data_IF_849295836255
#
_entry.id   IF_849295836255
#
_cell.length_a   1.000
_cell.length_b   1.000
_cell.length_c   1.000
_cell.angle_alpha   90.00
_cell.angle_beta   90.00
_cell.angle_gamma   90.00
#
_symmetry.space_group_name_H-M   'P 1'
#
loop_
_entity.id
_entity.type
_entity.pdbx_description
1 polymer ?
#
# COMPACT_ATOMS: atom_id res chain seq x y z
N UNK A 1 13.44 14.33 -6.49
CA UNK A 1 12.87 14.98 -5.88
C UNK A 1 11.60 14.42 -5.82
N UNK A 2 10.33 14.16 -5.26
CA UNK A 2 9.34 13.62 -5.35
C UNK A 2 8.23 15.26 -5.48
N UNK A 3 8.41 15.80 -6.64
CA UNK A 3 7.24 16.94 -7.36
C UNK A 3 6.94 16.73 -8.99
N UNK A 4 5.64 16.90 -9.15
CA UNK A 4 4.97 16.68 -10.58
C UNK A 4 6.05 17.44 -11.61
N UNK A 5 6.89 18.16 -11.46
CA UNK A 5 7.82 18.79 -12.39
C UNK A 5 9.19 18.97 -11.50
N UNK A 6 10.26 18.48 -12.91
CA UNK A 6 11.73 18.95 -12.47
C UNK A 6 11.71 20.39 -12.84
N UNK A 7 11.39 20.76 -13.31
CA UNK A 7 11.70 21.96 -14.18
C UNK A 7 11.27 23.47 -13.57
N UNK A 8 11.81 24.14 -13.58
CA UNK A 8 11.57 25.89 -13.09
C UNK A 8 10.35 26.24 -13.84
N UNK A 9 8.76 26.25 -12.65
CA UNK A 9 7.72 26.93 -12.85
C UNK A 9 7.87 28.54 -12.78
N UNK A 10 8.33 29.03 -11.77
CA UNK A 10 8.02 30.24 -11.45
C UNK A 10 9.64 30.74 -10.85
N UNK A 11 10.00 31.68 -10.88
CA UNK A 11 11.07 32.68 -10.16
C UNK A 11 10.58 33.76 -9.69
N UNK A 12 10.50 34.02 -8.72
CA UNK A 12 10.43 35.22 -7.61
C UNK A 12 11.81 35.53 -7.16
N UNK A 13 12.19 37.45 -7.60
CA UNK A 13 13.29 37.71 -7.12
C UNK A 13 12.66 39.33 -6.54
N UNK A 14 13.53 39.79 -5.46
CA UNK A 14 13.80 40.97 -5.13
C UNK A 14 14.72 41.33 -4.47
N UNK A 15 14.78 42.71 -3.93
CA UNK A 15 15.50 42.93 -3.05
C UNK A 15 15.35 43.83 -2.17
N UNK A 16 15.46 42.91 -0.89
CA UNK A 16 14.90 44.10 0.25
C UNK A 16 16.75 44.09 1.29
N UNK A 17 16.21 45.61 2.12
CA UNK A 17 17.08 45.98 2.58
C UNK A 17 16.77 45.66 4.24
N UNK A 18 17.63 44.75 5.07
CA UNK A 18 17.72 45.12 6.44
C UNK A 18 18.79 45.28 7.00
N UNK A 19 18.75 45.86 7.75
CA UNK A 19 19.40 47.23 8.75
C UNK A 19 20.00 45.85 9.83
N UNK A 20 21.31 46.48 10.34
CA UNK A 20 22.13 45.44 11.32
C UNK A 20 21.18 44.89 12.67
N UNK A 21 21.30 44.03 12.95
CA UNK A 21 20.01 43.36 14.05
C UNK A 21 18.80 43.16 13.79
N UNK A 22 17.82 43.88 12.54
CA UNK A 22 16.88 44.08 11.99
C UNK A 22 16.00 42.52 12.12
N UNK A 23 15.01 42.24 11.76
CA UNK A 23 14.18 41.12 11.84
C UNK A 23 13.19 41.95 10.41
N UNK A 24 13.14 41.28 9.57
CA UNK A 24 11.83 41.61 8.58
C UNK A 24 11.11 40.47 8.02
N UNK A 25 9.76 40.88 8.28
CA UNK A 25 9.32 39.57 7.23
C UNK A 25 8.52 40.26 5.58
N UNK A 26 8.87 39.66 5.05
CA UNK A 26 8.86 39.68 3.90
C UNK A 26 8.35 38.90 2.84
N UNK A 27 7.03 38.98 1.58
CA UNK A 27 6.21 38.20 1.12
C UNK A 27 6.08 38.50 -0.26
N UNK A 28 6.88 37.41 -0.82
CA UNK A 28 6.50 37.57 -2.79
C UNK A 28 5.68 36.70 -2.77
N UNK A 29 4.48 37.22 -3.91
CA UNK A 29 3.61 36.46 -4.79
C UNK A 29 3.89 36.60 -5.64
N UNK A 30 3.71 34.96 -6.51
CA UNK A 30 3.56 35.06 -7.65
C UNK A 30 2.24 35.36 -8.63
N UNK A 31 2.17 36.26 -9.51
CA UNK A 31 0.88 36.11 -10.77
C UNK A 31 0.87 35.11 -11.53
N UNK A 32 1.28 34.06 -11.48
CA UNK A 32 1.23 32.69 -12.30
C UNK A 32 -0.11 31.61 -11.55
N UNK A 33 -0.83 31.54 -12.04
CA UNK A 33 -1.60 29.76 -11.74
C UNK A 33 -0.83 28.86 -12.01
N UNK A 34 -0.57 28.26 -10.79
CA UNK A 34 -0.17 26.97 -10.83
C UNK A 34 -1.02 25.99 -10.86
N UNK A 35 -0.75 25.51 -11.72
CA UNK A 35 -1.80 23.71 -11.83
C UNK A 35 -1.89 23.01 -10.90
N UNK A 36 -3.06 22.55 -10.88
CA UNK A 36 -3.13 21.04 -9.76
C UNK A 36 -1.72 20.51 -9.09
N UNK A 37 -0.88 20.19 -8.55
CA UNK A 37 0.24 19.49 -8.00
C UNK A 37 1.05 19.53 -7.59
N UNK A 38 2.10 19.04 -7.18
CA UNK A 38 3.30 18.88 -6.11
C UNK A 38 4.62 19.55 -6.76
N UNK A 39 4.75 21.09 -5.36
CA UNK A 39 5.85 21.69 -5.92
C UNK A 39 6.72 21.08 -4.98
N UNK A 40 7.95 22.28 -4.99
CA UNK A 40 9.14 22.32 -4.77
C UNK A 40 9.43 23.92 -4.58
N UNK A 41 9.52 24.51 -3.38
CA UNK A 41 10.24 25.87 -3.07
C UNK A 41 11.57 26.05 -2.63
N UNK A 42 12.66 26.65 -3.64
CA UNK A 42 14.00 26.47 -3.06
C UNK A 42 14.31 28.18 -3.05
N UNK A 43 14.52 29.05 -1.40
CA UNK A 43 14.79 30.10 -0.87
C UNK A 43 16.14 30.12 -1.12
N UNK A 44 16.75 31.51 -1.60
CA UNK A 44 18.02 31.34 -2.02
C UNK A 44 18.06 33.46 -0.94
N UNK A 45 19.35 33.44 -0.92
CA UNK A 45 19.89 34.96 -0.26
C UNK A 45 20.63 34.79 -0.33
N UNK A 46 20.82 36.13 -1.39
CA UNK A 46 22.14 36.67 -1.70
C UNK A 46 23.05 35.06 -2.86
N UNK A 47 22.29 34.52 -3.51
CA UNK A 47 22.18 33.78 -4.43
C UNK A 47 22.93 32.26 -3.93
N UNK A 48 22.98 31.96 -2.18
CA UNK A 48 23.22 31.21 -1.52
C UNK A 48 21.53 30.01 -0.95
N UNK A 49 21.53 29.28 -1.66
CA UNK A 49 20.09 28.16 -0.32
C UNK A 49 20.34 28.53 0.43
N UNK A 50 18.93 29.00 0.98
CA UNK A 50 18.85 29.12 2.74
C UNK A 50 17.75 27.92 3.26
N UNK A 51 17.10 27.73 2.59
CA UNK A 51 15.71 26.51 2.80
C UNK A 51 15.38 26.18 1.37
N UNK A 52 14.42 24.50 1.56
CA UNK A 52 13.33 24.09 0.60
C UNK A 52 12.68 23.98 1.46
N UNK A 53 10.81 23.71 1.00
CA UNK A 53 10.16 22.84 1.42
C UNK A 53 9.13 22.11 0.13
N UNK A 54 8.26 20.94 0.02
CA UNK A 54 7.77 20.47 -0.59
C UNK A 54 6.06 21.17 -0.24
N UNK A 55 5.18 21.43 -1.35
CA UNK A 55 4.11 21.64 -1.03
C UNK A 55 3.13 21.14 -2.11
N UNK A 56 1.78 21.56 -1.92
CA UNK A 56 0.68 21.08 -3.24
C UNK A 56 -0.25 22.03 -3.55
N UNK A 57 -0.54 22.47 -4.79
CA UNK A 57 -1.94 23.20 -5.01
C UNK A 57 -2.83 22.35 -5.37
N UNK A 58 -3.96 23.01 -4.96
CA UNK A 58 -4.91 21.67 -5.06
C UNK A 58 -5.21 20.02 -5.19
N UNK A 59 -4.43 19.73 -4.19
CA UNK A 59 -4.31 18.36 -4.94
C UNK A 59 -5.62 17.16 -5.09
N UNK A 60 -6.46 17.56 -4.48
CA UNK A 60 -7.57 17.11 -5.28
C UNK A 60 -8.55 17.64 -6.25
N UNK A 61 -7.79 18.31 -6.90
CA UNK A 61 -8.28 18.56 -8.65
C UNK A 61 -7.13 18.04 -9.14
N UNK A 62 -6.12 17.25 -9.06
CA UNK A 62 -5.51 16.65 -9.77
C UNK A 62 -5.99 15.21 -10.41
N UNK A 63 -6.24 15.27 -11.42
CA UNK A 63 -6.59 14.59 -12.42
C UNK A 63 -5.85 13.30 -13.13
N UNK A 64 -6.15 12.39 -12.17
CA UNK A 64 -5.15 10.81 -12.71
C UNK A 64 -6.72 9.99 -13.42
N UNK A 65 -6.54 10.27 -14.17
CA UNK A 65 -7.94 8.91 -15.29
C UNK A 65 -7.61 7.33 -14.98
N UNK A 66 -8.84 6.51 -14.78
CA UNK A 66 -8.29 5.67 -15.09
C UNK A 66 -8.27 5.01 -16.26
N UNK A 67 -7.00 4.05 -16.60
CA UNK A 67 -6.78 3.78 -18.05
C UNK A 67 -6.79 2.02 -17.85
N UNK A 68 -7.92 1.62 -17.24
CA UNK A 68 -8.44 0.11 -17.02
C UNK A 68 -8.62 -0.15 -18.52
N UNK A 69 -8.05 -1.45 -19.18
CA UNK A 69 -7.98 -2.24 -20.35
C UNK A 69 -9.94 -2.70 -20.46
N UNK A 70 -9.61 -2.81 -21.75
CA UNK A 70 -11.15 -3.12 -22.28
C UNK A 70 -11.54 -4.49 -21.26
N UNK A 71 -10.73 -5.61 -20.87
CA UNK A 71 -10.92 -6.74 -20.49
C UNK A 71 -10.41 -6.93 -18.64
N UNK A 72 -9.87 -5.73 -18.28
CA UNK A 72 -9.85 -5.80 -16.94
C UNK A 72 -11.02 -6.22 -15.58
N UNK A 73 -11.36 -6.26 -16.03
CA UNK A 73 -13.38 -6.49 -15.02
C UNK A 73 -13.23 -7.96 -15.11
N UNK A 74 -13.55 -8.94 -16.35
CA UNK A 74 -13.29 -9.93 -17.11
C UNK A 74 -11.88 -10.52 -16.45
N UNK A 75 -10.59 -9.84 -16.38
CA UNK A 75 -9.74 -10.75 -16.13
C UNK A 75 -9.99 -10.93 -14.90
N UNK A 76 -9.95 -9.75 -13.83
CA UNK A 76 -9.50 -9.28 -12.26
C UNK A 76 -10.89 -10.82 -11.67
N UNK A 77 -11.97 -11.55 -12.51
CA UNK A 77 -12.80 -11.99 -12.34
C UNK A 77 -12.83 -13.63 -12.80
N UNK A 78 -12.29 -13.65 -14.18
CA UNK A 78 -11.32 -14.99 -13.59
C UNK A 78 -10.56 -15.43 -13.19
N UNK A 79 -9.05 -14.09 -12.55
CA UNK A 79 -8.57 -14.42 -11.48
C UNK A 79 -8.87 -14.90 -10.11
N UNK A 80 -10.32 -14.18 -9.19
CA UNK A 80 -11.04 -14.74 -8.47
C UNK A 80 -11.59 -16.36 -8.27
N UNK A 81 -11.91 -16.50 -9.36
CA UNK A 81 -12.45 -17.66 -9.97
C UNK A 81 -11.52 -18.75 -10.10
N UNK A 82 -10.32 -18.08 -10.27
CA UNK A 82 -9.18 -19.65 -9.79
C UNK A 82 -9.02 -19.90 -8.57
N UNK A 83 -8.66 -18.23 -7.72
CA UNK A 83 -8.69 -18.40 -6.39
C UNK A 83 -9.68 -19.06 -5.48
N UNK A 84 -11.33 -18.85 -6.05
CA UNK A 84 -12.61 -19.89 -5.28
C UNK A 84 -12.16 -21.54 -5.59
N UNK A 85 -11.50 -22.01 -6.62
CA UNK A 85 -10.98 -23.27 -7.46
C UNK A 85 -9.92 -23.83 -6.34
N UNK A 86 -9.43 -22.95 -5.38
CA UNK A 86 -8.37 -23.39 -4.71
C UNK A 86 -9.01 -24.27 -3.80
N UNK A 87 -8.26 -25.04 -2.87
CA UNK A 87 -8.79 -25.67 -1.50
C UNK A 87 -8.05 -24.88 -0.70
N UNK A 88 -8.44 -24.27 0.07
CA UNK A 88 -7.20 -23.53 1.13
C UNK A 88 -6.83 -24.18 2.02
N UNK A 89 -7.31 -25.05 2.22
CA UNK A 89 -6.52 -26.28 3.60
C UNK A 89 -5.74 -25.44 4.43
N UNK A 90 -6.27 -24.76 4.92
CA UNK A 90 -5.17 -23.99 6.39
C UNK A 90 -5.34 -24.95 7.32
N UNK A 91 -3.97 -24.44 7.94
CA UNK A 91 -3.54 -25.00 8.90
C UNK A 91 -3.38 -23.93 10.16
N UNK A 92 -3.93 -24.40 11.09
CA UNK A 92 -3.79 -23.79 12.41
C UNK A 92 -2.68 -24.35 13.17
N UNK A 93 -1.72 -23.43 13.57
CA UNK A 93 -0.73 -24.25 14.38
C UNK A 93 -0.13 -23.34 16.03
N UNK A 94 -1.14 -23.40 17.40
CA UNK A 94 -0.74 -22.30 18.00
C UNK A 94 0.49 -21.61 18.58
N UNK A 95 0.68 -20.98 18.27
CA UNK A 95 2.27 -20.37 19.13
C UNK A 95 1.55 -19.78 20.82
N UNK A 96 1.80 -21.03 21.93
CA UNK A 96 1.50 -21.32 22.70
C UNK A 96 2.35 -19.92 23.48
N UNK A 97 3.72 -19.34 23.27
CA UNK A 97 4.25 -18.70 23.81
C UNK A 97 3.28 -16.76 23.68
N UNK A 98 2.94 -16.92 22.74
CA UNK A 98 2.62 -15.51 22.81
C UNK A 98 0.07 -15.64 22.84
N UNK A 99 0.35 -16.72 23.00
CA UNK A 99 -1.11 -17.09 23.40
C UNK A 99 -0.91 -16.87 25.18
N UNK A 100 -2.63 -16.10 25.43
CA UNK A 100 -2.78 -15.44 26.70
C UNK A 100 -4.46 -16.48 26.77
N UNK A 101 -4.94 -15.98 28.31
CA UNK A 101 -6.49 -16.46 28.78
C UNK A 101 -7.33 -15.92 27.49
N UNK A 102 -7.10 -14.45 27.03
CA UNK A 102 -8.22 -13.59 26.46
C UNK A 102 -7.72 -13.74 24.95
N UNK A 103 -6.63 -14.31 24.10
CA UNK A 103 -6.27 -14.45 22.55
C UNK A 103 -5.80 -15.39 22.83
N UNK A 104 -5.58 -16.25 21.47
CA UNK A 104 -4.78 -17.39 21.09
C UNK A 104 -3.84 -16.54 19.53
N UNK A 105 -3.16 -17.17 19.73
CA UNK A 105 -2.50 -17.17 18.33
C UNK A 105 -1.67 -17.97 17.82
N UNK A 106 -1.88 -18.09 16.21
CA UNK A 106 -1.69 -19.06 15.33
C UNK A 106 -1.16 -18.91 14.59
N UNK A 107 0.26 -19.61 14.37
CA UNK A 107 0.75 -19.21 12.55
C UNK A 107 -0.27 -20.05 11.67
N UNK A 108 -0.57 -19.48 10.64
CA UNK A 108 -1.48 -19.97 9.51
C UNK A 108 -0.85 -20.38 8.62
N UNK A 109 -1.18 -21.51 7.63
CA UNK A 109 -0.45 -21.78 6.39
C UNK A 109 -1.49 -22.32 6.07
N UNK A 110 -1.69 -21.71 4.64
CA UNK A 110 -2.93 -22.04 3.45
C UNK A 110 -2.47 -21.96 2.29
N UNK A 111 -3.03 -22.23 1.16
CA UNK A 111 -2.88 -22.14 0.09
C UNK A 111 -3.63 -20.96 -0.78
N UNK A 112 -2.89 -20.65 -1.56
CA UNK A 112 -3.91 -19.19 -2.25
C UNK A 112 -3.71 -19.52 -4.15
N UNK A 113 -4.04 -18.71 -4.67
CA UNK A 113 -4.12 -18.96 -6.20
C UNK A 113 -2.82 -19.37 -6.84
N UNK A 114 -2.77 -20.60 -7.50
CA UNK A 114 -1.48 -20.86 -8.82
C UNK A 114 -0.58 -19.77 -8.92
N UNK A 115 0.52 -20.02 -8.69
CA UNK A 115 1.84 -19.46 -9.55
C UNK A 115 1.38 -19.56 -11.60
N UNK A 116 1.21 -18.80 -12.02
CA UNK A 116 1.05 -18.94 -13.11
C UNK A 116 2.15 -19.31 -14.07
N UNK A 117 3.40 -19.68 -13.93
CA UNK A 117 4.20 -20.07 -13.99
C UNK A 117 4.60 -21.73 -14.22
N UNK A 118 4.55 -22.12 -12.74
CA UNK A 118 4.40 -23.62 -12.37
C UNK A 118 2.82 -24.43 -12.65
N UNK A 119 1.99 -23.24 -12.19
CA UNK A 119 0.20 -23.74 -12.20
C UNK A 119 -0.12 -24.50 -10.57
N UNK A 120 1.29 -24.78 -9.98
CA UNK A 120 0.92 -25.13 -8.52
C UNK A 120 -0.11 -23.78 -7.62
N UNK A 121 -0.60 -24.38 -6.41
CA UNK A 121 -1.54 -23.26 -5.53
C UNK A 121 0.32 -23.16 -5.42
N UNK A 122 -0.04 -21.47 -4.48
CA UNK A 122 1.27 -21.01 -3.64
C UNK A 122 0.93 -21.02 -1.98
N UNK A 123 1.56 -21.60 -1.26
CA UNK A 123 1.42 -21.67 0.04
C UNK A 123 2.28 -20.35 0.56
N UNK A 124 0.79 -19.53 0.98
CA UNK A 124 0.53 -18.39 2.11
C UNK A 124 0.72 -18.21 3.33
N UNK A 125 1.45 -17.91 4.08
CA UNK A 125 1.12 -17.89 5.58
C UNK A 125 0.95 -16.24 6.01
N UNK A 126 0.53 -16.70 7.72
CA UNK A 126 0.42 -15.41 8.71
C UNK A 126 0.02 -15.68 10.15
N UNK A 127 -0.21 -14.64 10.73
CA UNK A 127 -0.66 -14.70 11.79
C UNK A 127 -2.03 -14.39 12.61
N UNK A 128 -2.61 -15.44 12.97
CA UNK A 128 -4.20 -14.90 13.05
C UNK A 128 -4.05 -14.86 14.72
N UNK A 129 -4.79 -13.49 15.40
CA UNK A 129 -5.08 -13.49 16.19
C UNK A 129 -6.51 -13.46 16.87
N UNK A 130 -7.30 -14.42 17.45
CA UNK A 130 -8.13 -15.36 18.10
C UNK A 130 -8.51 -14.62 19.65
N UNK A 131 -9.75 -13.62 19.28
CA UNK A 131 -9.92 -13.45 20.97
C UNK A 131 -10.87 -14.63 21.26
N UNK A 132 -10.73 -15.01 22.81
CA UNK A 132 -11.21 -16.14 23.16
C UNK A 132 -12.56 -16.17 24.13
N UNK A 133 -13.01 -14.59 23.98
CA UNK A 133 -14.36 -14.58 24.87
C UNK A 133 -15.55 -15.11 24.16
N UNK A 134 -15.73 -16.15 23.06
CA UNK A 134 -16.28 -16.50 22.49
C UNK A 134 -17.88 -15.60 21.08
N UNK A 135 -17.26 -14.47 21.76
CA UNK A 135 -18.28 -13.29 20.91
C UNK A 135 -17.32 -13.15 19.33
N UNK A 136 -18.46 -12.49 18.26
CA UNK A 136 -17.86 -12.00 17.14
C UNK A 136 -17.26 -10.60 17.07
N UNK A 137 -15.91 -10.04 16.50
CA UNK A 137 -15.05 -9.81 16.80
C UNK A 137 -15.36 -8.88 15.46
N UNK A 138 -15.12 -7.13 15.18
CA UNK A 138 -14.66 -6.51 13.85
C UNK A 138 -12.94 -7.22 13.37
N UNK A 139 -13.35 -7.92 11.96
CA UNK A 139 -12.09 -8.29 11.68
C UNK A 139 -10.77 -6.92 11.23
N UNK A 140 -9.72 -7.20 11.30
CA UNK A 140 -8.64 -6.70 11.27
C UNK A 140 -7.20 -7.01 10.54
N UNK A 141 -7.31 -6.49 8.95
CA UNK A 141 -6.10 -7.30 8.34
C UNK A 141 -5.14 -6.48 8.24
N UNK A 142 -3.65 -6.91 8.04
CA UNK A 142 -2.78 -6.33 8.34
C UNK A 142 -1.51 -6.48 6.99
N UNK A 143 -1.35 -5.38 6.15
CA UNK A 143 -0.20 -5.86 4.94
C UNK A 143 0.74 -4.80 5.04
N UNK A 144 2.62 -5.55 4.93
CA UNK A 144 3.11 -5.35 5.19
C UNK A 144 3.85 -4.87 3.89
N UNK A 145 4.81 -3.76 3.77
CA UNK A 145 5.84 -3.06 2.60
C UNK A 145 6.63 -4.20 1.89
N UNK A 146 6.77 -4.08 0.76
CA UNK A 146 8.24 -4.64 -0.27
C UNK A 146 9.38 -4.63 0.45
N UNK A 147 9.76 -6.26 0.66
CA UNK A 147 10.84 -6.48 1.09
C UNK A 147 11.08 -7.70 1.06
N UNK A 148 12.03 -7.85 -0.18
CA UNK A 148 12.39 -9.37 -0.93
C UNK A 148 13.45 -9.80 -0.50
N UNK A 149 14.16 -9.50 0.50
CA UNK A 149 15.12 -9.69 1.67
C UNK A 149 15.12 -9.78 3.20
N UNK A 150 14.00 -9.29 3.59
CA UNK A 150 14.46 -9.10 4.87
C UNK A 150 12.78 -9.83 4.81
N UNK A 151 12.29 -9.69 6.24
CA UNK A 151 11.23 -10.09 6.89
C UNK A 151 10.17 -9.03 7.88
N UNK A 152 9.37 -8.50 6.59
CA UNK A 152 8.39 -7.99 7.01
C UNK A 152 7.00 -8.67 8.53
N UNK A 153 6.16 -9.37 7.92
CA UNK A 153 5.49 -9.81 8.43
C UNK A 153 6.13 -10.22 9.88
N UNK A 154 5.23 -9.94 10.83
CA UNK A 154 5.70 -10.15 12.05
C UNK A 154 4.32 -10.74 12.98
N UNK A 155 4.48 -11.60 14.03
CA UNK A 155 3.98 -11.95 15.13
C UNK A 155 3.60 -10.38 15.92
N UNK A 156 2.54 -9.75 16.13
CA UNK A 156 2.36 -8.66 16.59
C UNK A 156 0.88 -8.55 17.08
N UNK A 157 0.20 -9.23 17.23
CA UNK A 157 -0.67 -10.11 18.07
C UNK A 157 -0.61 -9.15 19.98
N UNK A 158 -1.00 -8.26 20.14
CA UNK A 158 -1.03 -7.88 21.33
C UNK A 158 -1.22 -8.61 22.16
N UNK A 159 -0.56 -8.64 22.70
CA UNK A 159 0.05 -9.91 24.49
C UNK A 159 -1.25 -9.47 25.65
N UNK A 160 -1.72 -7.93 25.56
CA UNK A 160 -2.80 -7.82 26.66
C UNK A 160 -4.32 -8.01 26.76
N UNK A 161 -4.85 -8.60 25.32
CA UNK A 161 -6.25 -9.14 25.49
C UNK A 161 -7.03 -7.28 25.18
N UNK A 162 -6.24 -6.39 24.90
CA UNK A 162 -6.60 -5.08 24.18
C UNK A 162 -7.65 -4.73 23.19
N UNK A 163 -7.33 -5.57 22.58
CA UNK A 163 -7.56 -5.28 20.98
C UNK A 163 -9.08 -5.76 20.77
N UNK A 164 -9.61 -5.16 20.11
CA UNK A 164 -10.82 -5.42 20.09
C UNK A 164 -11.35 -6.64 18.85
N UNK A 165 -10.21 -6.72 17.92
CA UNK A 165 -10.07 -7.27 16.64
C UNK A 165 -10.08 -8.86 16.93
N UNK A 166 -10.52 -9.57 15.75
CA UNK A 166 -10.03 -10.33 15.17
C UNK A 166 -9.05 -10.00 13.77
N UNK A 167 -7.77 -10.00 13.48
CA UNK A 167 -6.35 -9.82 13.49
C UNK A 167 -5.99 -11.40 12.76
N UNK A 168 -5.65 -10.78 11.09
CA UNK A 168 -4.82 -11.30 10.44
C UNK A 168 -3.44 -10.60 10.34
N UNK A 169 -2.49 -10.85 10.22
CA UNK A 169 -1.18 -10.45 9.66
C UNK A 169 -0.43 -11.15 8.79
N UNK A 170 -1.02 -10.73 7.37
CA UNK A 170 -0.52 -11.69 6.44
C UNK A 170 0.55 -11.53 5.59
N UNK A 171 1.61 -12.52 5.24
CA UNK A 171 3.17 -12.76 5.07
C UNK A 171 2.52 -13.48 3.50
N UNK A 172 2.59 -12.44 2.73
CA UNK A 172 2.31 -13.28 1.32
C UNK A 172 3.30 -13.69 0.28
N UNK A 173 2.91 -13.94 -0.73
CA UNK A 173 3.98 -14.71 -1.20
C UNK A 173 5.19 -14.59 -1.07
N UNK A 174 6.26 -15.54 -1.19
CA UNK A 174 7.86 -14.84 -0.66
C UNK A 174 8.41 -13.63 -0.41
N UNK A 175 7.30 -13.90 0.81
CA UNK A 175 7.39 -12.56 1.98
C UNK A 175 7.96 -13.74 3.43
N UNK A 176 9.08 -13.26 4.02
CA UNK A 176 9.50 -13.94 5.10
C UNK A 176 8.54 -14.04 6.32
N UNK A 177 8.56 -14.73 7.25
CA UNK A 177 8.17 -14.51 8.72
C UNK A 177 9.00 -14.06 9.93
N UNK A 178 8.71 -13.10 10.92
CA UNK A 178 9.85 -12.65 11.75
C UNK A 178 11.60 -12.70 11.34
N UNK A 179 11.81 -12.22 10.45
CA UNK A 179 13.27 -12.14 9.94
C UNK A 179 13.62 -13.30 9.41
N UNK A 180 15.12 -13.19 8.54
CA UNK A 180 15.32 -14.50 7.73
C UNK A 180 15.91 -15.56 8.41
N UNK A 181 15.88 -16.69 8.45
CA UNK A 181 15.69 -18.05 8.75
C UNK A 181 17.48 -18.23 9.49
N UNK A 182 18.05 -17.79 8.01
CA UNK A 182 19.75 -17.93 8.41
C UNK A 182 20.60 -17.13 9.17
N UNK A 183 20.28 -15.79 9.28
CA UNK A 183 21.21 -14.80 10.25
C UNK A 183 20.68 -14.59 11.67
N UNK A 184 19.42 -14.80 12.01
CA UNK A 184 18.82 -14.50 13.61
C UNK A 184 18.61 -15.58 14.72
N UNK A 185 18.72 -17.29 14.40
CA UNK A 185 18.59 -18.45 15.49
C UNK A 185 17.28 -17.91 15.64
N UNK A 186 16.11 -17.71 14.95
CA UNK A 186 14.93 -17.54 15.21
C UNK A 186 14.04 -19.26 14.98
N UNK A 187 13.50 -19.72 16.20
CA UNK A 187 13.16 -20.78 16.25
C UNK A 187 11.57 -20.76 15.16
N UNK A 188 10.98 -21.12 14.44
CA UNK A 188 9.90 -20.99 13.34
C UNK A 188 9.72 -20.24 12.09
N UNK A 189 10.93 -20.25 11.47
CA UNK A 189 11.11 -19.33 10.06
C UNK A 189 11.04 -21.09 9.40
N UNK A 190 10.65 -21.29 8.45
CA UNK A 190 10.73 -21.99 7.52
C UNK A 190 11.41 -22.50 6.55
N UNK A 191 11.80 -22.81 5.95
CA UNK A 191 13.17 -23.22 5.19
C UNK A 191 12.11 -22.25 3.62
N UNK A 192 10.43 -23.20 3.86
CA UNK A 192 9.52 -22.47 2.34
C UNK A 192 8.83 -21.02 2.53
N UNK A 193 9.80 -20.33 3.43
CA UNK A 193 8.77 -18.89 3.62
C UNK A 193 10.12 -18.06 2.92
N UNK A 194 10.77 -18.65 2.10
CA UNK A 194 12.08 -18.07 1.42
C UNK A 194 11.18 -17.65 0.19
N UNK A 195 12.00 -16.27 -0.71
CA UNK A 195 11.76 -15.17 -1.71
C UNK A 195 12.30 -16.24 -3.00
N UNK A 196 11.22 -17.26 -3.13
CA UNK A 196 12.09 -17.60 -4.38
C UNK A 196 11.74 -16.87 -6.07
N UNK A 197 10.77 -15.63 -5.82
CA UNK A 197 10.35 -15.04 -7.13
C UNK A 197 11.30 -13.56 -6.96
N UNK A 198 12.38 -13.84 -6.54
CA UNK A 198 13.38 -12.60 -6.15
C UNK A 198 12.81 -11.22 -6.40
N UNK A 199 13.35 -10.20 -7.40
CA UNK A 199 12.78 -8.80 -7.71
C UNK A 199 11.61 -8.97 -7.89
N UNK A 200 10.13 -8.90 -7.26
CA UNK A 200 8.90 -9.01 -7.22
C UNK A 200 8.55 -7.81 -8.11
N UNK A 201 9.27 -6.90 -8.81
CA UNK A 201 8.07 -5.88 -9.90
C UNK A 201 9.14 -6.78 -11.17
N UNK A 202 10.05 -7.55 -11.12
CA UNK A 202 10.90 -8.66 -12.34
C UNK A 202 10.10 -9.16 -12.76
N UNK A 203 9.95 -10.09 -11.69
CA UNK A 203 9.32 -11.60 -11.90
C UNK A 203 7.93 -11.96 -12.65
N UNK A 204 8.35 -12.30 -13.84
CA UNK A 204 7.36 -12.58 -14.97
C UNK A 204 6.77 -11.36 -15.73
N UNK A 205 7.42 -10.12 -15.59
CA UNK A 205 6.80 -9.21 -16.13
C UNK A 205 6.84 -8.88 -17.64
N UNK A 206 5.75 -8.33 -17.82
CA UNK A 206 5.21 -8.74 -19.18
C UNK A 206 3.94 -9.67 -19.49
N UNK A 207 3.52 -10.79 -18.44
CA UNK A 207 2.83 -12.19 -18.38
C UNK A 207 1.80 -11.65 -17.17
N UNK A 208 0.84 -11.24 -17.74
CA UNK A 208 -0.06 -10.90 -16.96
C UNK A 208 -0.95 -12.42 -16.27
N UNK A 209 -0.62 -13.54 -16.51
CA UNK A 209 -1.12 -14.64 -15.81
C UNK A 209 -0.19 -15.18 -14.77
N UNK A 210 1.29 -14.94 -15.07
CA UNK A 210 2.51 -15.36 -14.21
C UNK A 210 3.07 -14.12 -13.38
N UNK A 211 1.91 -12.31 -13.59
CA UNK A 211 3.02 -11.87 -12.63
C UNK A 211 3.12 -11.84 -11.00
N UNK A 212 4.06 -11.47 -10.86
CA UNK A 212 4.11 -11.45 -9.04
C UNK A 212 3.10 -10.69 -8.98
N UNK A 213 2.60 -9.66 -8.98
CA UNK A 213 1.18 -8.56 -8.38
C UNK A 213 -0.13 -9.15 -8.03
N UNK A 214 -0.16 -9.65 -9.39
CA UNK A 214 -1.35 -10.64 -10.03
C UNK A 214 -1.72 -11.89 -8.75
N UNK A 215 -0.85 -12.82 -8.46
CA UNK A 215 -0.26 -13.53 -7.35
C UNK A 215 -0.50 -13.12 -5.61
N UNK A 216 0.17 -11.81 -5.50
CA UNK A 216 -0.14 -11.08 -3.93
C UNK A 216 -1.11 -10.14 -3.75
N UNK A 217 -1.96 -9.71 -4.44
CA UNK A 217 -3.54 -9.22 -4.77
C UNK A 217 -4.34 -10.35 -4.18
N UNK A 218 -4.05 -11.69 -4.80
CA UNK A 218 -5.11 -13.02 -4.27
C UNK A 218 -4.57 -13.09 -3.12
N UNK A 219 -3.22 -13.30 -2.52
CA UNK A 219 -3.09 -13.53 -1.50
C UNK A 219 -3.79 -12.76 -0.24
N UNK A 220 -4.14 -11.17 -0.58
CA UNK A 220 -4.43 -10.75 0.24
C UNK A 220 -6.01 -10.82 0.14
N UNK A 221 -6.89 -11.29 -0.62
CA UNK A 221 -8.06 -11.49 -0.93
C UNK A 221 -8.22 -13.16 0.12
N UNK A 222 -7.45 -13.68 -0.62
CA UNK A 222 -7.32 -15.01 0.32
C UNK A 222 -7.52 -14.89 2.21
N UNK A 223 -6.72 -13.90 2.47
CA UNK A 223 -6.85 -13.59 3.54
C UNK A 223 -8.13 -13.60 4.69
N UNK A 224 -8.87 -12.82 3.48
CA UNK A 224 -10.29 -12.18 3.96
C UNK A 224 -10.82 -13.14 3.87
N UNK A 225 -10.94 -14.39 2.70
CA UNK A 225 -11.55 -15.59 2.79
C UNK A 225 -11.38 -16.44 4.21
N UNK A 226 -10.20 -16.87 4.12
CA UNK A 226 -9.52 -17.09 5.41
C UNK A 226 -10.55 -16.55 6.95
N UNK A 227 -10.37 -15.21 7.12
CA UNK A 227 -10.86 -14.53 8.14
C UNK A 227 -12.99 -14.95 8.12
N UNK A 228 -12.98 -14.95 7.06
CA UNK A 228 -14.63 -15.22 6.65
C UNK A 228 -14.96 -17.11 7.19
N UNK A 229 -14.13 -17.49 7.44
CA UNK A 229 -14.33 -18.74 7.84
C UNK A 229 -14.08 -19.18 9.37
N UNK A 230 -13.65 -17.86 9.96
CA UNK A 230 -12.94 -18.09 11.43
C UNK A 230 -14.86 -17.85 12.62
N UNK A 231 -15.00 -18.56 13.24
CA UNK A 231 -16.46 -18.25 14.05
C UNK A 231 -16.26 -16.94 14.64
N UNK A 232 -14.90 -16.39 15.37
CA UNK A 232 -15.23 -15.19 15.54
C UNK A 232 -14.94 -14.10 14.68
N UNK A 233 -15.01 -13.98 13.67
CA UNK A 233 -15.08 -13.09 13.19
C UNK A 233 -16.35 -12.41 12.45
N UNK A 234 -16.54 -11.13 12.79
CA UNK A 234 -17.69 -10.16 12.35
C UNK A 234 -17.20 -9.44 10.57
N UNK A 235 -17.44 -10.06 9.80
CA UNK A 235 -17.49 -9.83 8.31
C UNK A 235 -17.85 -8.54 8.27
N UNK A 236 -19.35 -8.35 8.53
CA UNK A 236 -19.77 -6.82 8.45
C UNK A 236 -19.04 -5.68 9.09
N UNK A 237 -18.14 -6.25 9.47
CA UNK A 237 -16.75 -5.16 10.22
C UNK A 237 -15.48 -5.20 9.87
N UNK A 238 -15.31 -5.24 8.47
CA UNK A 238 -13.84 -6.10 8.03
C UNK A 238 -13.35 -4.82 7.66
N UNK A 239 -11.87 -4.57 7.78
CA UNK A 239 -10.95 -3.50 8.13
C UNK A 239 -9.66 -3.98 7.76
N UNK A 240 -8.81 -3.19 6.71
CA UNK A 240 -7.54 -3.67 6.45
C UNK A 240 -6.33 -2.33 6.51
N UNK A 241 -5.71 -2.26 7.21
CA UNK A 241 -4.11 -1.43 6.90
C UNK A 241 -3.08 -1.82 6.73
N UNK A 242 -2.57 -1.27 6.00
CA UNK A 242 -1.08 -0.89 5.14
C UNK A 242 0.09 -0.17 4.90
N UNK A 243 1.05 -0.24 4.87
CA UNK A 243 2.12 0.61 4.36
C UNK A 243 2.78 0.86 3.15
N UNK A 244 3.26 1.47 2.22
CA UNK A 244 4.12 1.45 1.18
C UNK A 244 3.34 0.15 -0.22
N UNK A 245 3.62 -0.96 -0.41
CA UNK A 245 3.06 -1.86 -1.23
C UNK A 245 2.11 -2.53 -0.28
N UNK A 246 1.72 -2.44 0.97
CA UNK A 246 0.97 -3.40 2.29
C UNK A 246 -0.08 -1.91 1.92
N UNK A 247 -0.10 -0.38 1.97
CA UNK A 247 -1.13 -0.04 1.58
C UNK A 247 -1.77 0.33 -0.17
N UNK A 248 -1.20 -0.29 -1.08
CA UNK A 248 -1.82 -1.23 -2.42
C UNK A 248 -2.43 -2.18 -2.06
N UNK A 249 -2.15 -3.52 -1.13
CA UNK A 249 -2.51 -4.40 -0.79
C UNK A 249 -4.39 -4.28 0.07
N UNK A 250 -4.04 -2.97 0.80
CA UNK A 250 -5.36 -2.63 0.90
C UNK A 250 -6.16 -1.85 -0.02
N UNK A 251 -5.69 -1.73 -1.35
CA UNK A 251 -6.66 -1.10 -2.55
C UNK A 251 -6.75 -2.42 -3.64
N UNK A 252 -6.48 -3.21 -3.44
CA UNK A 252 -6.12 -4.37 -4.26
C UNK A 252 -7.36 -5.14 -3.38
N UNK A 253 -6.67 -5.59 -2.04
CA UNK A 253 -8.03 -6.17 -1.36
C UNK A 253 -9.60 -5.97 -0.97
N UNK A 254 -9.39 -4.49 -0.84
CA UNK A 254 -11.13 -3.71 -0.95
C UNK A 254 -11.67 -3.97 -2.24
N UNK A 255 -10.74 -3.41 -3.21
CA UNK A 255 -11.19 -3.47 -4.64
C UNK A 255 -12.06 -5.06 -5.76
N UNK A 256 -11.31 -5.83 -5.18
CA UNK A 256 -11.40 -7.26 -5.55
C UNK A 256 -11.61 -8.33 -4.65
N UNK A 257 -12.02 -8.45 -3.21
CA UNK A 257 -12.51 -9.30 -2.40
C UNK A 257 -14.06 -8.69 -3.11
N UNK A 258 -14.99 -10.43 -2.36
CA UNK A 258 -16.33 -10.40 -2.82
C UNK A 258 -17.11 -10.12 -1.60
N UNK A 259 -16.38 -9.76 -0.06
CA UNK A 259 -16.58 -9.53 1.01
C UNK A 259 -16.21 -7.63 1.12
N UNK A 260 -17.69 -7.07 1.41
CA UNK A 260 -17.51 -5.51 1.39
C UNK A 260 -16.46 -5.06 2.42
N UNK A 261 -15.58 -4.18 2.58
CA UNK A 261 -14.98 -3.68 3.68
C UNK A 261 -15.60 -2.42 3.59
N UNK A 262 -15.53 -2.10 5.39
CA UNK A 262 -15.87 -1.17 6.23
C UNK A 262 -14.83 -0.35 6.23
N UNK A 263 -13.65 0.00 5.98
CA UNK A 263 -13.01 0.56 5.73
C UNK A 263 -11.75 0.52 5.50
N UNK A 264 -10.48 0.97 4.59
CA UNK A 264 -9.07 0.35 4.62
C UNK A 264 -8.06 1.82 4.94
N UNK A 265 -7.04 1.72 5.62
CA UNK A 265 -6.57 2.32 5.84
C UNK A 265 -4.75 2.81 5.16
N UNK A 266 -4.72 3.03 3.93
CA UNK A 266 -3.61 2.33 3.12
C UNK A 266 -2.49 4.40 3.65
N UNK A 267 -0.96 3.79 3.64
CA UNK A 267 -0.15 4.89 4.25
C UNK A 267 0.86 4.70 3.54
N UNK A 268 0.97 5.74 2.76
CA UNK A 268 2.10 6.16 1.60
C UNK A 268 2.04 5.28 0.47
N UNK A 269 1.19 4.48 0.12
CA UNK A 269 0.70 3.28 -1.05
C UNK A 269 1.44 3.39 -1.95
N UNK A 270 1.88 1.99 -2.67
CA UNK A 270 2.04 2.02 -3.63
C UNK A 270 2.00 1.47 -4.67
N UNK A 271 2.54 1.30 -5.98
CA UNK A 271 1.50 1.05 -7.51
C UNK A 271 0.66 2.07 -7.69
N UNK A 272 0.73 3.17 -7.36
CA UNK A 272 -0.20 3.96 -8.29
C UNK A 272 -0.01 4.93 -9.12
N UNK A 273 -0.89 5.24 -10.26
CA UNK A 273 -0.46 6.31 -11.24
C UNK A 273 1.12 5.92 -12.22
N UNK A 274 1.39 4.83 -12.35
CA UNK A 274 2.23 4.86 -13.17
C UNK A 274 2.99 5.29 -14.14
N UNK A 275 1.80 6.01 -15.07
CA UNK A 275 2.58 6.96 -16.04
C UNK A 275 3.26 8.53 -15.53
N UNK A 276 2.38 8.56 -14.72
CA UNK A 276 2.70 9.98 -13.78
C UNK A 276 3.97 9.46 -13.21
N UNK A 277 3.96 8.08 -12.15
CA UNK A 277 4.75 7.80 -11.06
C UNK A 277 6.50 7.54 -12.02
N UNK A 278 6.65 7.32 -13.31
CA UNK A 278 7.86 6.79 -13.71
C UNK A 278 8.31 8.36 -14.17
N UNK A 279 7.70 9.92 -14.12
CA UNK A 279 7.64 10.85 -14.90
C UNK A 279 8.96 11.26 -13.06
N UNK A 280 8.25 10.91 -12.32
CA UNK A 280 8.49 11.69 -10.77
C UNK A 280 9.89 11.32 -10.40
N UNK A 281 9.95 10.15 -9.98
CA UNK A 281 10.81 9.11 -9.68
C UNK A 281 11.44 8.22 -10.35
N UNK A 282 13.08 7.80 -9.99
CA UNK A 282 13.64 6.48 -10.88
C UNK A 282 13.28 5.28 -10.40
N UNK A 283 13.56 5.04 -9.33
CA UNK A 283 12.78 3.24 -8.71
C UNK A 283 11.28 3.84 -8.17
N UNK A 284 10.30 2.71 -8.71
CA UNK A 284 10.60 1.60 -9.59
C UNK A 284 10.91 1.62 -10.96
N UNK A 285 10.46 2.99 -11.61
CA UNK A 285 10.61 3.27 -12.93
C UNK A 285 11.43 2.75 -13.86
N UNK A 286 12.66 2.76 -13.23
CA UNK A 286 13.49 1.98 -13.87
C UNK A 286 13.99 0.78 -14.01
N UNK A 287 13.50 -0.11 -12.93
CA UNK A 287 13.48 -1.37 -12.91
C UNK A 287 12.33 -1.73 -14.05
N UNK A 288 11.15 -1.62 -14.19
CA UNK A 288 10.04 -1.55 -14.84
C UNK A 288 10.10 -1.65 -16.69
N UNK A 289 11.04 -0.26 -16.91
CA UNK A 289 11.61 0.56 -18.22
C UNK A 289 12.56 -1.15 -18.53
N UNK A 290 13.58 -1.33 -17.23
CA UNK A 290 14.77 -2.39 -17.78
C UNK A 290 13.79 -3.68 -18.27
N UNK A 291 12.90 -4.25 -17.28
CA UNK A 291 11.96 -5.82 -17.83
C UNK A 291 11.36 -5.62 -19.09
N UNK A 292 10.61 -4.08 -19.15
CA UNK A 292 10.03 -3.95 -20.44
C UNK A 292 11.18 -4.04 -21.78
N UNK A 293 11.80 -3.57 -21.36
CA UNK A 293 13.08 -3.68 -22.91
C UNK A 293 13.65 -5.14 -22.73
N UNK A 294 13.49 -5.76 -22.23
CA UNK A 294 14.15 -7.47 -22.20
C UNK A 294 12.57 -7.98 -22.52
N UNK A 295 11.73 -7.56 -22.25
CA UNK A 295 10.63 -8.31 -22.72
C UNK A 295 9.90 -7.91 -24.39
N UNK A 296 10.82 -6.92 -24.61
CA UNK A 296 10.74 -6.61 -26.40
C UNK A 296 9.56 -5.18 -26.24
N UNK A 297 8.70 -4.93 -24.93
CA UNK A 297 7.55 -4.66 -24.99
C UNK A 297 7.75 -2.43 -25.02
N UNK A 298 7.38 -1.64 -25.75
CA UNK A 298 7.04 -0.62 -26.40
C UNK A 298 7.06 0.25 -24.96
N UNK A 299 6.84 1.53 -24.26
CA UNK A 299 6.52 1.70 -23.49
C UNK A 299 5.41 1.85 -23.30
N UNK A 300 4.23 1.92 -24.31
CA UNK A 300 3.00 2.27 -23.85
C UNK A 300 2.08 0.42 -23.57
N UNK A 301 2.89 -0.19 -23.95
CA UNK A 301 2.66 -1.92 -24.03
C UNK A 301 2.99 -2.24 -22.64
N UNK A 302 3.93 -1.60 -22.34
CA UNK A 302 4.66 -1.52 -20.58
C UNK A 302 3.21 -0.44 -19.76
N UNK A 303 2.58 0.37 -19.68
CA UNK A 303 1.85 0.54 -19.32
C UNK A 303 0.53 0.41 -19.53
N UNK A 304 0.15 -0.53 -20.08
CA UNK A 304 -1.14 -1.23 -20.45
C UNK A 304 -1.07 -2.38 -20.11
N UNK A 305 -0.01 -2.95 -19.79
CA UNK A 305 0.22 -4.20 -18.56
C UNK A 305 0.23 -3.85 -17.11
N UNK A 306 1.13 -2.98 -16.93
CA UNK A 306 0.91 -2.37 -15.53
C UNK A 306 -0.76 -1.62 -15.14
N UNK A 307 -1.39 -1.02 -16.29
CA UNK A 307 -3.02 -0.68 -15.44
C UNK A 307 -3.32 -1.73 -14.81
N UNK A 308 -3.12 -2.92 -15.26
CA UNK A 308 -3.97 -4.08 -13.98
C UNK A 308 -3.87 -3.80 -12.95
N UNK A 309 -2.67 -3.68 -12.81
CA UNK A 309 -1.88 -3.51 -11.07
C UNK A 309 -2.30 -1.92 -10.78
N UNK A 310 -2.12 -0.94 -11.13
CA UNK A 310 -2.41 0.56 -10.98
C UNK A 310 -3.38 0.43 -9.82
N UNK A 311 -2.85 1.05 -8.60
CA UNK A 311 -4.34 0.96 -7.63
C UNK A 311 -4.93 2.45 -8.15
N UNK A 312 -5.01 3.41 -8.94
CA UNK A 312 -5.52 4.28 -9.34
C UNK A 312 -7.25 3.36 -10.15
N UNK A 313 -7.08 2.23 -10.25
CA UNK A 313 -7.74 1.85 -11.44
C UNK A 313 -8.35 0.90 -10.37
N UNK A 314 -8.16 -0.04 -9.23
CA UNK A 314 -8.83 -0.38 -8.71
C UNK A 314 -9.65 0.17 -7.13
N UNK A 315 -9.52 1.76 -7.68
CA UNK A 315 -9.78 2.75 -6.28
C UNK A 315 -11.27 3.00 -7.10
N UNK A 316 -11.28 2.42 -8.37
CA UNK A 316 -13.04 2.84 -9.12
C UNK A 316 -13.73 1.85 -8.92
N UNK A 317 -13.53 1.03 -7.90
CA UNK A 317 -14.40 -0.07 -7.46
C UNK A 317 -14.65 0.32 -5.69
N UNK A 318 -13.91 0.62 -4.94
CA UNK A 318 -14.02 0.84 -3.79
C UNK A 318 -15.05 2.28 -3.23
N UNK A 319 -15.90 1.71 -2.22
CA UNK A 319 -16.94 2.54 -1.62
C UNK A 319 -16.62 2.57 -0.34
N UNK A 320 -16.27 1.57 0.02
CA UNK A 320 -16.08 2.09 2.08
C UNK A 320 -14.89 3.20 2.25
N UNK A 321 -15.42 3.24 3.53
CA UNK A 321 -13.96 4.24 3.93
C UNK A 321 -12.99 4.18 4.01
N UNK A 322 -11.97 5.42 4.01
CA UNK A 322 -10.97 5.07 3.20
C UNK A 322 -10.22 6.75 4.22
N UNK A 323 -9.25 6.16 4.64
CA UNK A 323 -8.14 7.13 5.53
C UNK A 323 -6.94 6.93 4.60
N UNK A 324 -6.34 7.98 4.02
CA UNK A 324 -5.00 7.81 3.33
C UNK A 324 -3.86 9.16 3.69
N UNK A 325 -2.64 8.61 3.63
CA UNK A 325 -1.66 9.44 3.98
C UNK A 325 -0.55 10.30 3.23
N UNK A 326 0.14 10.54 3.33
CA UNK A 326 1.02 10.97 2.11
C UNK A 326 2.29 11.73 3.01
N UNK A 327 3.83 11.70 2.31
CA UNK A 327 4.73 12.90 2.83
C UNK A 327 5.12 13.26 1.99
N UNK A 328 5.17 14.73 2.04
CA UNK A 328 5.53 15.89 0.90
C UNK A 328 7.01 15.20 0.52
N UNK A 329 7.56 14.87 0.78
CA UNK A 329 9.15 14.25 0.68
C UNK A 329 9.56 13.18 0.37
N UNK A 330 8.44 12.20 -0.05
CA UNK A 330 8.74 11.16 0.18
C UNK A 330 9.06 10.80 -1.86
N UNK A 331 10.39 10.15 -1.29
CA UNK A 331 11.24 9.83 -2.75
C UNK A 331 10.47 8.97 -3.53
N UNK A 332 9.61 7.87 -2.59
CA UNK A 332 9.61 6.07 -2.90
C UNK A 332 8.23 5.84 -3.60
N UNK A 333 7.29 6.72 -2.71
CA UNK A 333 5.58 6.66 -2.98
C UNK A 333 5.44 8.02 -3.37
N UNK A 334 5.84 9.41 -4.21
CA UNK A 334 5.07 10.65 -4.15
C UNK A 334 4.05 10.75 -3.81
N UNK A 335 4.03 11.86 -3.58
CA UNK A 335 2.26 12.39 -3.05
C UNK A 335 1.50 12.40 -3.55
N UNK A 336 1.96 12.48 -5.22
CA UNK A 336 0.66 12.25 -6.22
C UNK A 336 0.52 10.64 -6.99
N UNK A 337 1.68 10.06 -6.73
CA UNK A 337 0.88 8.42 -6.95
C UNK A 337 -0.11 7.98 -5.65
N UNK A 338 -0.01 8.95 -4.67
CA UNK A 338 -1.08 8.60 -3.26
C UNK A 338 -2.54 9.31 -3.46
N UNK A 339 -2.55 10.41 -4.20
CA UNK A 339 -3.62 10.86 -3.94
C UNK A 339 -4.13 10.27 -5.56
N UNK A 340 -4.02 10.34 -6.22
CA UNK A 340 -4.61 9.73 -7.77
C UNK A 340 -5.87 8.29 -7.90
N UNK A 341 -5.24 7.50 -6.79
CA UNK A 341 -6.38 6.60 -6.62
C UNK A 341 -7.37 7.19 -5.60
N UNK A 342 -6.71 7.88 -4.57
CA UNK A 342 -7.67 8.73 -3.45
C UNK A 342 -9.10 9.48 -4.57
N UNK A 343 -8.30 9.99 -5.11
CA UNK A 343 -9.07 10.71 -6.38
C UNK A 343 -10.54 9.85 -7.06
N UNK A 344 -10.13 8.76 -7.25
CA UNK A 344 -10.59 8.18 -8.19
C UNK A 344 -11.36 7.09 -7.15
N UNK A 345 -12.00 7.21 -5.90
CA UNK A 345 -12.23 6.91 -4.81
C UNK A 345 -13.87 6.92 -5.11
N UNK A 346 -15.24 5.98 -5.23
CA UNK A 346 -16.22 6.01 -5.34
C UNK A 346 -16.78 6.16 -4.02
N UNK A 347 -15.95 6.36 -2.60
CA UNK A 347 -16.09 6.17 -1.00
C UNK A 347 -17.23 7.87 -1.32
N UNK A 348 -18.08 8.13 -0.90
CA UNK A 348 -18.83 9.40 -0.11
C UNK A 348 -17.68 10.33 0.55
N UNK A 349 -17.65 11.34 0.76
CA UNK A 349 -16.44 12.55 1.28
C UNK A 349 -16.73 12.35 2.20
N UNK A 350 -17.32 12.01 3.10
CA UNK A 350 -17.94 11.69 4.54
C UNK A 350 -17.43 10.99 4.98
N UNK A 351 -17.18 9.46 4.54
CA UNK A 351 -16.55 8.85 4.55
C UNK A 351 -15.15 8.51 4.25
N UNK A 352 -14.23 9.74 3.77
CA UNK A 352 -12.82 9.58 3.52
C UNK A 352 -11.64 10.75 3.81
N UNK A 353 -10.98 10.75 4.73
CA UNK A 353 -10.11 11.28 4.60
C UNK A 353 -8.48 11.02 4.40
N UNK A 354 -7.93 12.74 3.98
CA UNK A 354 -6.74 12.37 3.71
C UNK A 354 -5.60 13.47 3.98
N UNK A 355 -4.29 12.89 4.73
CA UNK A 355 -3.07 13.66 4.99
C UNK A 355 -2.32 13.42 5.11
N UNK A 356 -1.78 15.15 4.41
CA UNK A 356 -0.45 15.59 3.84
C UNK A 356 0.29 16.01 5.49
N UNK A 357 1.50 15.16 4.90
CA UNK A 357 2.83 15.85 5.92
C UNK A 357 4.19 16.56 5.08
N UNK A 358 4.19 17.86 5.48
CA UNK A 358 5.10 18.43 4.69
C UNK A 358 6.69 18.08 5.36
N UNK A 359 6.97 17.36 5.90
CA UNK A 359 8.44 16.63 6.27
C UNK A 359 8.75 15.40 6.51
N UNK A 360 7.88 14.75 6.21
CA UNK A 360 7.62 13.41 6.05
C UNK A 360 7.82 13.01 4.67
N UNK A 361 9.06 11.77 4.77
CA UNK A 361 9.72 11.14 3.66
C UNK A 361 8.72 9.60 3.74
N UNK A 362 9.49 8.36 3.19
CA UNK A 362 8.53 7.39 3.24
C UNK A 362 8.36 6.32 4.48
N UNK A 363 7.70 6.83 5.54
CA UNK A 363 7.62 6.86 7.04
C UNK A 363 6.02 6.27 7.27
N UNK A 364 5.97 6.43 8.60
CA UNK A 364 4.48 6.29 8.88
C UNK A 364 4.40 7.82 9.68
N UNK A 365 3.49 8.57 9.77
CA UNK A 365 3.25 9.57 10.46
C UNK A 365 3.46 9.42 12.42
N UNK A 366 3.77 10.19 12.99
CA UNK A 366 3.72 9.79 14.31
C UNK A 366 2.58 9.49 15.41
N UNK A 367 1.49 9.62 14.81
CA UNK A 367 0.26 9.39 15.51
C UNK A 367 -0.54 8.53 14.59
N UNK A 368 0.55 7.59 13.60
CA UNK A 368 -0.11 7.25 13.04
C UNK A 368 -1.30 5.90 13.56
N UNK A 369 -0.87 5.11 14.69
CA UNK A 369 -1.84 4.16 15.24
C UNK A 369 -3.13 4.71 15.63
N UNK A 370 -2.75 5.96 16.72
CA UNK A 370 -4.24 6.42 17.29
C UNK A 370 -5.46 7.58 16.12
N UNK A 371 -4.32 7.55 14.94
CA UNK A 371 -5.28 8.42 13.56
C UNK A 371 -6.39 7.22 13.45
N UNK A 372 -5.76 6.16 13.09
CA UNK A 372 -6.08 4.97 12.68
C UNK A 372 -7.42 4.51 12.98
N UNK A 373 -7.25 4.13 14.25
CA UNK A 373 -8.09 3.73 15.15
C UNK A 373 -9.22 4.54 15.45
N UNK A 374 -8.78 6.06 15.76
CA UNK A 374 -10.11 6.92 15.66
C UNK A 374 -11.14 6.96 14.42
N UNK A 375 -10.25 6.67 13.39
CA UNK A 375 -10.89 6.10 12.39
C UNK A 375 -12.10 5.47 11.87
N UNK A 376 -11.06 4.10 12.33
CA UNK A 376 -12.42 3.09 12.38
C UNK A 376 -12.87 3.05 13.46
N UNK A 377 -13.46 3.62 14.25
CA UNK A 377 -14.18 3.78 15.47
C UNK A 377 -15.72 4.51 14.94
N UNK A 378 -15.57 5.21 14.00
CA UNK A 378 -16.68 6.19 13.56
C UNK A 378 -17.64 5.06 12.78
N UNK A 379 -17.04 3.69 12.46
CA UNK A 379 -17.57 2.77 11.45
C UNK A 379 -17.86 1.68 12.51
N UNK A 380 -17.74 1.29 13.93
CA UNK A 380 -17.77 0.31 14.42
C UNK A 380 -19.12 0.91 15.71
#
# INVERSE_FOLDING_TARGET
MPTDTKKMVVELFDTIEVGGREKKSYAMTTKENLKPGFYRANCYVNGKAVRNFNFGIDPFEIVSAPDKQPDYDTYWQGVKDQLAAVDMNAKLTEITSKSSSVRKVYLVEMYSVPDGATGDPVKIRGYYCEPTDGAKHPVLIHFYGYDTQGSKARCECPSGGSSIYAEFYLSHRGQYLNNRPASTGNPGVEEDCENIYGDWLAYHFGDKDSYYYRGAFMDAVQAVRFMATRETSDMTKLFAEGSSQGGALCYACAGLSDYPFTAITPNVAFLGDFPDYFQIVGWPADTYKKEAQKAGMTEEEMFRFLSYYDTKNLATRIRCGVLATSGLKDGTCPPHTNIAPYNNLLTPAENKEYHFYPEMTHDYPKNWFSMIENFRQKFL
#
